data_IF_632041567249
#
_entry.id   IF_632041567249
#
_cell.length_a   1.000
_cell.length_b   1.000
_cell.length_c   1.000
_cell.angle_alpha   90.00
_cell.angle_beta   90.00
_cell.angle_gamma   90.00
#
_symmetry.space_group_name_H-M   'P 1'
#
loop_
_entity.id
_entity.type
_entity.pdbx_description
1 polymer ?
#
# COMPACT_ATOMS: atom_id res chain seq x y z
N UNK A 1 2.33 46.85 22.36
CA UNK A 1 1.41 45.51 22.12
C UNK A 1 0.92 45.62 20.80
N UNK A 2 0.48 44.50 20.00
CA UNK A 2 -0.01 44.28 19.22
C UNK A 2 -1.43 44.52 19.11
N UNK A 3 -2.08 45.06 18.61
CA UNK A 3 -3.69 44.81 18.64
C UNK A 3 -4.11 43.64 18.01
N UNK A 4 -5.43 43.12 18.60
CA UNK A 4 -6.50 42.35 18.20
C UNK A 4 -6.63 42.02 16.72
N UNK A 5 -6.25 43.06 16.04
CA UNK A 5 -6.21 42.89 14.69
C UNK A 5 -4.81 42.46 14.31
N UNK A 6 -3.77 43.11 14.63
CA UNK A 6 -2.57 42.36 14.06
C UNK A 6 -2.69 40.89 14.56
N UNK A 7 -2.64 40.36 15.42
CA UNK A 7 -2.28 39.12 15.85
C UNK A 7 -3.69 37.96 15.53
N UNK A 8 -5.06 38.69 15.04
CA UNK A 8 -5.84 38.16 13.77
C UNK A 8 -5.08 37.76 12.46
N UNK A 9 -4.14 38.78 12.04
CA UNK A 9 -3.58 39.37 10.98
C UNK A 9 -2.60 37.58 11.04
N UNK A 10 -1.50 37.45 11.83
CA UNK A 10 -0.60 36.72 11.94
C UNK A 10 -1.20 35.24 12.07
N UNK A 11 -2.35 35.25 12.93
CA UNK A 11 -2.89 33.97 12.61
C UNK A 11 -3.64 33.25 11.34
N UNK A 12 -4.01 34.52 10.31
CA UNK A 12 -4.54 33.82 9.17
C UNK A 12 -3.40 33.79 8.47
N UNK A 13 -1.82 34.73 8.33
CA UNK A 13 -1.12 34.04 7.83
C UNK A 13 -0.12 32.94 7.79
N UNK A 14 -0.10 32.45 8.68
CA UNK A 14 0.22 31.31 9.50
C UNK A 14 -0.39 30.22 8.66
N UNK A 15 -1.99 30.29 9.08
CA UNK A 15 -2.39 29.48 8.46
C UNK A 15 -2.60 28.80 7.20
N UNK A 16 -3.01 29.99 6.15
CA UNK A 16 -2.18 30.06 4.85
C UNK A 16 -1.20 29.30 4.42
N UNK A 17 0.29 29.66 5.05
CA UNK A 17 1.36 29.21 5.10
C UNK A 17 1.42 27.32 5.54
N UNK A 18 0.60 27.22 6.47
CA UNK A 18 0.32 25.99 7.19
C UNK A 18 -0.01 24.63 5.81
N UNK A 19 -1.28 25.69 5.36
CA UNK A 19 -2.05 25.20 4.39
C UNK A 19 -1.56 25.06 2.97
N UNK A 20 -0.97 25.72 2.91
CA UNK A 20 0.07 26.06 1.41
C UNK A 20 1.19 24.66 1.19
N UNK A 21 2.22 24.74 2.27
CA UNK A 21 3.10 23.48 2.53
C UNK A 21 2.40 22.22 2.41
N UNK A 22 1.51 22.08 3.18
CA UNK A 22 0.44 20.92 3.37
C UNK A 22 -0.06 20.32 1.88
N UNK A 23 -0.15 21.39 1.11
CA UNK A 23 -0.47 21.24 -0.22
C UNK A 23 -0.03 21.01 -1.27
N UNK A 24 1.14 22.12 -1.04
CA UNK A 24 2.83 21.42 -1.79
C UNK A 24 3.25 19.85 -1.89
N UNK A 25 3.40 19.73 -0.40
CA UNK A 25 3.41 18.41 -0.04
C UNK A 25 2.68 17.01 -0.83
N UNK A 26 1.53 17.46 -0.79
CA UNK A 26 0.65 16.76 -1.46
C UNK A 26 0.60 16.60 -2.67
N UNK A 27 1.07 17.40 -3.96
CA UNK A 27 1.35 17.79 -4.95
C UNK A 27 2.08 16.59 -5.75
N UNK A 28 1.55 16.24 -6.91
CA UNK A 28 1.95 14.81 -7.61
C UNK A 28 2.28 15.73 -8.74
N UNK A 29 2.12 16.88 -9.09
CA UNK A 29 2.84 17.42 -10.73
C UNK A 29 4.31 16.92 -10.87
N UNK A 30 4.83 17.11 -9.77
CA UNK A 30 6.65 17.26 -9.57
C UNK A 30 7.53 15.69 -9.51
N UNK A 31 6.26 14.63 -8.91
CA UNK A 31 6.42 13.08 -8.84
C UNK A 31 6.46 12.92 -10.23
N UNK A 32 8.01 11.31 -10.01
CA UNK A 32 8.11 10.81 -11.31
C UNK A 32 6.17 9.86 -11.38
N UNK A 33 5.43 9.99 -12.52
CA UNK A 33 4.73 9.10 -12.56
C UNK A 33 4.98 8.04 -12.28
N UNK A 34 3.87 7.42 -11.67
CA UNK A 34 4.20 5.98 -11.58
C UNK A 34 3.77 4.95 -12.79
N UNK A 35 4.11 5.28 -13.88
CA UNK A 35 4.20 4.81 -15.40
C UNK A 35 5.54 3.85 -15.45
N UNK A 36 6.73 4.35 -14.42
CA UNK A 36 8.19 3.41 -15.15
C UNK A 36 7.67 1.84 -14.11
N UNK A 37 7.07 1.04 -14.33
CA UNK A 37 7.27 -0.62 -13.69
C UNK A 37 8.93 -0.38 -12.96
N UNK A 38 9.01 -1.12 -12.22
CA UNK A 38 10.34 -1.95 -11.58
C UNK A 38 10.04 -3.17 -10.66
N UNK A 39 10.77 -3.97 -10.92
CA UNK A 39 11.34 -4.67 -10.33
C UNK A 39 12.11 -5.16 -9.00
N UNK A 40 11.78 -5.97 -8.22
CA UNK A 40 12.52 -6.49 -6.88
C UNK A 40 12.76 -7.81 -7.31
N UNK A 41 13.95 -8.32 -7.47
CA UNK A 41 14.28 -9.51 -7.42
C UNK A 41 13.87 -10.13 -6.11
N UNK A 42 13.80 -11.62 -6.05
CA UNK A 42 13.75 -12.56 -5.10
C UNK A 42 13.99 -11.95 -3.91
N UNK A 43 11.99 -11.39 -3.70
CA UNK A 43 10.98 -10.80 -2.65
C UNK A 43 10.85 -12.14 -1.94
N UNK A 44 10.39 -12.97 -2.79
CA UNK A 44 10.27 -14.59 -2.01
C UNK A 44 11.21 -15.37 -2.80
N UNK A 45 11.53 -16.43 -1.74
CA UNK A 45 12.06 -17.83 -2.14
C UNK A 45 10.70 -18.61 -2.96
N UNK A 46 11.74 -19.64 -3.38
CA UNK A 46 10.67 -20.97 -4.32
C UNK A 46 9.95 -21.25 -3.09
N UNK A 47 10.66 -21.74 -1.46
CA UNK A 47 9.94 -22.69 -0.62
C UNK A 47 8.61 -21.98 -0.16
N UNK A 48 9.01 -20.50 -0.20
CA UNK A 48 7.91 -19.37 0.70
C UNK A 48 6.84 -19.48 -0.35
N UNK A 49 6.98 -19.46 -1.69
CA UNK A 49 5.56 -19.71 -3.08
C UNK A 49 5.25 -20.44 -3.45
N UNK A 50 5.77 -21.96 -3.12
CA UNK A 50 5.12 -23.22 -2.79
C UNK A 50 4.12 -23.73 -1.50
N UNK A 51 5.36 -23.13 -0.23
CA UNK A 51 4.13 -22.94 1.06
C UNK A 51 2.67 -22.06 0.78
N UNK A 52 3.12 -20.98 0.11
CA UNK A 52 1.42 -19.88 0.08
C UNK A 52 0.83 -20.44 -0.83
N UNK A 53 1.24 -21.52 -2.19
CA UNK A 53 0.36 -21.89 -3.26
C UNK A 53 -0.58 -22.92 -2.59
N UNK A 54 0.41 -23.64 -1.96
CA UNK A 54 -0.55 -25.15 -0.67
C UNK A 54 -1.42 -24.65 0.36
N UNK A 55 -1.05 -23.36 0.99
CA UNK A 55 -1.90 -22.97 1.80
C UNK A 55 -2.81 -22.49 1.37
N UNK A 56 -2.84 -21.70 -0.13
CA UNK A 56 -4.28 -20.63 -0.65
C UNK A 56 -5.09 -22.29 -1.24
N UNK A 57 -4.70 -23.19 -2.14
CA UNK A 57 -5.24 -24.29 -2.13
C UNK A 57 -6.31 -24.93 -1.32
N UNK A 58 -5.53 -25.59 0.28
CA UNK A 58 -6.23 -25.78 1.50
C UNK A 58 -7.26 -24.80 1.24
N UNK A 59 -6.81 -23.54 1.71
CA UNK A 59 -8.00 -22.60 2.14
C UNK A 59 -9.29 -22.29 0.92
N UNK A 60 -9.23 -22.78 -0.39
CA UNK A 60 -9.61 -23.08 -1.56
C UNK A 60 -10.91 -24.00 -1.06
N UNK A 61 -9.88 -25.02 -0.55
CA UNK A 61 -10.68 -26.17 -0.58
C UNK A 61 -11.75 -26.00 0.80
N UNK A 62 -11.62 -25.58 1.56
CA UNK A 62 -12.94 -25.03 2.48
C UNK A 62 -13.92 -23.82 2.09
N UNK A 63 -13.72 -22.97 1.50
CA UNK A 63 -14.15 -21.97 1.43
C UNK A 63 -14.55 -21.57 -0.40
N UNK A 64 -13.85 -22.00 -0.99
CA UNK A 64 -13.85 -21.53 -2.75
C UNK A 64 -13.21 -20.52 -2.46
N UNK A 65 -12.99 -20.32 -3.90
CA UNK A 65 -12.11 -19.55 -4.46
C UNK A 65 -13.05 -18.17 -4.56
N UNK A 66 -12.96 -17.12 -4.38
CA UNK A 66 -13.82 -15.56 -4.63
C UNK A 66 -13.73 -15.34 -5.61
N UNK A 67 -14.66 -14.95 -6.79
CA UNK A 67 -14.87 -13.92 -7.65
C UNK A 67 -15.62 -12.83 -8.01
N UNK A 68 -15.65 -11.99 -6.83
CA UNK A 68 -16.58 -11.11 -6.45
C UNK A 68 -16.20 -9.96 -6.01
N UNK A 69 -15.13 -9.48 -5.39
CA UNK A 69 -14.42 -9.13 -4.53
C UNK A 69 -14.34 -7.80 -5.35
N UNK A 70 -13.38 -8.01 -6.51
CA UNK A 70 -12.93 -6.72 -7.27
C UNK A 70 -13.96 -6.33 -8.03
N UNK A 71 -15.09 -5.45 -7.86
CA UNK A 71 -15.86 -5.20 -9.17
C UNK A 71 -15.78 -4.36 -10.40
N UNK A 72 -14.76 -3.86 -10.34
CA UNK A 72 -13.96 -3.31 -11.97
C UNK A 72 -13.29 -4.23 -12.70
N UNK A 73 -12.82 -5.07 -11.45
CA UNK A 73 -11.53 -5.81 -12.22
C UNK A 73 -11.47 -7.16 -11.46
N UNK A 74 -12.28 -8.45 -12.02
CA UNK A 74 -12.74 -9.66 -11.57
C UNK A 74 -11.60 -9.81 -11.53
N UNK A 75 -11.03 -10.98 -10.18
CA UNK A 75 -9.83 -11.86 -10.36
C UNK A 75 -10.79 -13.22 -9.35
N UNK A 76 -9.87 -13.96 -9.56
CA UNK A 76 -10.61 -15.41 -8.51
C UNK A 76 -9.59 -15.45 -7.73
N UNK A 77 -9.52 -14.99 -6.72
CA UNK A 77 -8.55 -15.22 -5.54
C UNK A 77 -9.45 -15.53 -4.27
N UNK A 78 -7.78 -15.68 -3.27
CA UNK A 78 -8.15 -15.29 -1.51
C UNK A 78 -7.28 -14.16 -1.18
N UNK A 79 -8.17 -14.12 0.14
CA UNK A 79 -7.09 -13.01 0.42
C UNK A 79 -6.09 -13.65 1.26
N UNK A 80 -4.83 -13.07 1.78
CA UNK A 80 -4.00 -13.72 2.57
C UNK A 80 -4.18 -13.90 4.00
N UNK A 81 -5.03 -12.52 4.66
CA UNK A 81 -5.52 -13.17 5.83
C UNK A 81 -6.24 -14.26 5.71
N UNK A 82 -7.10 -14.68 5.07
CA UNK A 82 -8.02 -16.09 5.18
C UNK A 82 -7.39 -17.09 5.34
N UNK A 83 -5.76 -17.37 4.82
CA UNK A 83 -5.05 -18.51 4.60
C UNK A 83 -4.15 -18.80 6.10
N UNK A 84 -3.91 -17.78 6.73
CA UNK A 84 -3.47 -17.37 8.03
C UNK A 84 -3.04 -16.72 9.32
N UNK A 85 -3.01 -16.71 10.24
CA UNK A 85 -2.46 -15.19 11.22
C UNK A 85 -1.03 -15.40 10.42
N UNK A 86 -0.34 -16.40 10.65
CA UNK A 86 1.20 -16.64 10.73
C UNK A 86 1.48 -16.30 9.25
N UNK A 87 0.96 -16.59 8.25
CA UNK A 87 0.83 -16.54 6.97
C UNK A 87 1.05 -14.98 6.74
N UNK A 88 -0.12 -14.06 6.83
CA UNK A 88 -0.49 -12.98 6.89
C UNK A 88 0.66 -11.98 7.68
N UNK A 89 1.10 -12.40 8.94
CA UNK A 89 2.27 -11.76 9.46
C UNK A 89 3.70 -11.73 9.00
N UNK A 90 3.77 -12.75 8.27
CA UNK A 90 5.18 -13.01 7.64
C UNK A 90 5.00 -11.89 6.05
N UNK A 91 3.44 -12.28 5.22
CA UNK A 91 3.82 -11.33 4.46
C UNK A 91 3.90 -9.85 4.25
N UNK A 92 2.91 -9.29 5.67
CA UNK A 92 2.62 -8.37 5.71
C UNK A 92 4.83 -7.47 6.53
N UNK A 93 5.00 -8.36 7.37
CA UNK A 93 6.59 -7.80 7.69
C UNK A 93 7.07 -8.06 5.98
N UNK A 94 7.22 -8.83 5.36
CA UNK A 94 7.83 -8.75 4.10
C UNK A 94 7.54 -7.22 3.65
N UNK A 95 6.17 -6.98 3.17
CA UNK A 95 5.98 -5.53 2.42
C UNK A 95 6.21 -4.63 3.04
N UNK A 96 6.09 -4.71 4.34
CA UNK A 96 6.53 -3.23 5.07
C UNK A 96 7.97 -2.89 5.52
N UNK A 97 8.79 -4.12 5.60
CA UNK A 97 10.42 -4.30 5.16
C UNK A 97 11.04 -4.36 4.22
N UNK A 98 10.27 -4.36 3.25
CA UNK A 98 10.83 -4.94 1.69
C UNK A 98 10.57 -3.69 0.76
N UNK A 99 8.93 -4.43 0.35
CA UNK A 99 8.59 -3.65 -0.31
C UNK A 99 8.18 -2.32 -0.30
N UNK A 100 7.22 -1.55 0.26
CA UNK A 100 6.80 -0.19 1.19
C UNK A 100 8.04 0.06 0.90
N UNK A 101 9.17 0.15 1.91
CA UNK A 101 10.56 0.98 1.70
C UNK A 101 11.15 1.03 0.36
N UNK A 102 10.88 0.33 -1.05
CA UNK A 102 11.48 0.66 -1.95
C UNK A 102 10.36 0.93 -3.15
N UNK A 103 9.40 0.81 -2.97
CA UNK A 103 8.55 1.68 -3.41
C UNK A 103 8.73 3.38 -3.46
N UNK A 104 8.59 3.59 -1.87
CA UNK A 104 8.64 4.99 -1.19
C UNK A 104 10.01 5.64 -1.94
N UNK A 105 11.13 4.96 -2.25
CA UNK A 105 12.72 5.50 -2.73
C UNK A 105 12.27 5.62 -4.21
N UNK A 106 11.49 4.44 -4.64
CA UNK A 106 12.17 4.59 -6.48
C UNK A 106 10.79 5.93 -7.10
N UNK A 107 9.61 6.33 -6.05
CA UNK A 107 8.24 6.70 -6.71
C UNK A 107 8.67 8.32 -5.85
N UNK A 108 9.66 8.76 -4.93
CA UNK A 108 9.77 9.72 -4.14
C UNK A 108 8.33 10.05 -3.33
N UNK A 109 7.77 8.72 -2.70
CA UNK A 109 6.17 8.93 -2.39
C UNK A 109 6.41 9.36 -0.74
N UNK A 110 5.02 10.00 0.45
CA UNK A 110 4.84 9.73 1.73
C UNK A 110 4.71 8.34 2.05
N UNK A 111 4.71 8.23 3.33
CA UNK A 111 4.49 6.74 3.85
C UNK A 111 3.21 6.18 3.02
N UNK A 112 3.29 4.71 2.79
CA UNK A 112 2.67 4.00 2.09
C UNK A 112 1.98 2.92 3.41
N UNK A 113 0.98 2.38 3.11
CA UNK A 113 0.36 1.19 3.30
C UNK A 113 -0.22 0.17 2.84
N UNK A 114 0.19 -0.72 2.84
CA UNK A 114 -0.60 -2.04 2.34
C UNK A 114 -2.64 -2.20 2.84
N UNK A 115 -3.53 -2.02 1.53
CA UNK A 115 -5.01 -1.76 1.74
C UNK A 115 -5.43 -3.15 1.94
N UNK A 116 -4.54 -4.27 0.85
CA UNK A 116 -4.81 -5.74 0.75
C UNK A 116 -3.87 -6.42 0.03
N UNK A 117 -3.95 -7.95 0.32
CA UNK A 117 -3.13 -8.60 -0.08
C UNK A 117 -3.63 -9.70 -0.11
N UNK A 118 -3.96 -10.43 -2.00
CA UNK A 118 -4.30 -11.95 -1.86
C UNK A 118 -4.21 -12.48 -3.06
N UNK A 119 -3.79 -14.11 -3.07
CA UNK A 119 -3.19 -14.35 -3.74
C UNK A 119 -4.27 -15.06 -4.96
N UNK A 120 -4.36 -14.56 -6.25
CA UNK A 120 -4.65 -15.01 -7.79
C UNK A 120 -4.49 -16.41 -8.00
N UNK A 121 -5.62 -17.24 -8.29
CA UNK A 121 -5.50 -18.72 -9.01
C UNK A 121 -5.31 -17.98 -10.71
N UNK A 122 -4.29 -18.22 -11.45
CA UNK A 122 -3.48 -18.21 -12.93
C UNK A 122 -5.26 -19.42 -13.31
N UNK A 123 -5.36 -18.74 -14.50
CA UNK A 123 -6.75 -19.47 -15.21
C UNK A 123 -5.12 -20.55 -16.47
#
# INVERSE_FOLDING_TARGET
MPSEQELRGFELVESISIRTRSRQRLAIESRPPLHVPFTLAMVLSEAACVGLIAASEKEALRRGWQSTRHRHYPTVDLPVYDLSPRTYQGIKQLLDGIVLPRMQSEYATGPLRVKEAFIVKSI
#
